data_IF_347555214066
#
_entry.id   IF_347555214066
#
_cell.length_a   1.000
_cell.length_b   1.000
_cell.length_c   1.000
_cell.angle_alpha   90.00
_cell.angle_beta   90.00
_cell.angle_gamma   90.00
#
_symmetry.space_group_name_H-M   'P 1'
#
loop_
_entity.id
_entity.type
_entity.pdbx_description
1 polymer ?
#
# COMPACT_ATOMS: atom_id res chain seq x y z
N UNK A 1 4.14 32.53 -15.29
CA UNK A 1 5.33 31.56 -14.85
C UNK A 1 5.10 31.15 -13.10
N UNK A 2 5.26 30.10 -12.71
CA UNK A 2 5.79 29.68 -11.44
C UNK A 2 7.28 29.35 -11.23
N UNK A 3 7.63 30.19 -9.75
CA UNK A 3 9.20 30.12 -9.44
C UNK A 3 9.13 29.46 -8.31
N UNK A 4 9.59 28.30 -7.98
CA UNK A 4 9.74 27.47 -6.96
C UNK A 4 11.81 27.45 -6.90
N UNK A 5 11.18 27.81 -5.31
CA UNK A 5 12.84 28.35 -4.66
C UNK A 5 12.69 27.12 -3.59
N UNK A 6 13.78 26.34 -3.36
CA UNK A 6 14.17 25.50 -2.48
C UNK A 6 15.38 25.93 -1.68
N UNK A 7 15.54 25.80 -0.48
CA UNK A 7 16.58 26.04 0.48
C UNK A 7 18.02 25.40 0.54
N UNK A 8 17.85 24.08 -0.10
CA UNK A 8 18.77 23.45 -0.07
C UNK A 8 18.53 22.01 -1.60
N UNK A 9 19.17 21.65 -2.68
CA UNK A 9 19.04 21.09 -3.56
C UNK A 9 18.19 19.85 -3.40
N UNK A 10 17.36 19.65 -4.20
CA UNK A 10 16.19 18.61 -4.08
C UNK A 10 16.19 17.95 -5.51
N UNK A 11 16.91 16.64 -5.46
CA UNK A 11 16.58 15.82 -6.85
C UNK A 11 15.49 15.19 -7.30
N UNK A 12 14.73 15.11 -6.05
CA UNK A 12 13.14 14.31 -6.59
C UNK A 12 11.56 15.52 -6.56
N UNK A 13 12.15 16.59 -6.87
CA UNK A 13 11.46 17.87 -6.83
C UNK A 13 9.84 17.71 -7.50
N UNK A 14 10.33 17.16 -9.18
CA UNK A 14 9.26 17.53 -10.06
C UNK A 14 8.11 15.95 -9.32
N UNK A 15 8.84 14.61 -9.11
CA UNK A 15 8.56 14.07 -8.64
C UNK A 15 7.33 14.10 -7.60
N UNK A 16 7.94 14.79 -6.46
CA UNK A 16 7.18 15.09 -5.23
C UNK A 16 5.97 15.98 -5.74
N UNK A 17 6.61 16.79 -6.34
CA UNK A 17 5.03 18.31 -7.29
C UNK A 17 3.84 17.77 -7.97
N UNK A 18 4.24 16.49 -8.34
CA UNK A 18 3.53 16.01 -9.32
C UNK A 18 2.32 15.61 -8.58
N UNK A 19 2.67 14.84 -7.51
CA UNK A 19 1.40 15.00 -6.16
C UNK A 19 0.53 15.97 -5.57
N UNK A 20 0.96 17.13 -6.58
CA UNK A 20 0.47 18.10 -5.34
C UNK A 20 -0.41 19.04 -6.80
N UNK A 21 -1.66 18.79 -6.25
CA UNK A 21 -3.15 19.60 -7.45
C UNK A 21 -3.37 20.71 -6.78
N UNK A 22 -3.07 22.14 -7.99
CA UNK A 22 -3.45 23.48 -7.91
C UNK A 22 -4.74 23.87 -7.57
N UNK A 23 -4.85 24.54 -6.56
CA UNK A 23 -6.26 24.72 -5.98
C UNK A 23 -6.49 26.23 -6.82
N UNK A 24 -8.03 26.62 -7.35
CA UNK A 24 -8.00 28.19 -7.13
C UNK A 24 -8.29 29.07 -5.88
N UNK A 25 -7.14 30.38 -6.04
CA UNK A 25 -7.17 30.48 -4.68
C UNK A 25 -8.68 31.57 -4.08
N UNK A 26 -9.19 32.08 -5.31
CA UNK A 26 -10.59 32.87 -4.99
C UNK A 26 -11.23 31.48 -4.87
N UNK A 27 -11.63 30.60 -5.26
CA UNK A 27 -12.60 29.54 -4.67
C UNK A 27 -12.21 29.12 -3.41
N UNK A 28 -11.26 28.94 -3.03
CA UNK A 28 -10.33 28.46 -1.89
C UNK A 28 -10.98 29.58 -0.76
N UNK A 29 -10.75 30.39 -1.16
CA UNK A 29 -10.69 31.59 0.33
C UNK A 29 -12.68 32.04 0.08
N UNK A 30 -12.90 31.70 -1.14
CA UNK A 30 -14.77 32.16 -1.26
C UNK A 30 -14.99 30.98 -0.24
N UNK A 31 -14.88 29.75 -0.40
CA UNK A 31 -15.46 28.50 0.57
C UNK A 31 -14.55 28.20 1.52
N UNK A 32 -13.72 28.87 2.61
CA UNK A 32 -13.24 28.81 3.31
C UNK A 32 -12.27 28.00 3.48
N UNK A 33 -11.57 27.39 2.24
CA UNK A 33 -10.75 26.47 2.42
C UNK A 33 -9.60 26.31 1.71
N UNK A 34 -9.05 27.29 2.85
CA UNK A 34 -7.70 27.52 2.50
C UNK A 34 -6.18 26.58 3.61
N UNK A 35 -7.22 25.97 4.47
CA UNK A 35 -6.43 25.04 5.38
C UNK A 35 -6.66 23.82 5.04
N UNK A 36 -5.72 22.79 5.61
CA UNK A 36 -6.05 20.84 4.97
C UNK A 36 -6.96 21.22 6.28
N UNK A 37 -8.23 20.07 5.71
CA UNK A 37 -9.37 19.60 6.66
C UNK A 37 -8.28 18.80 7.87
N UNK A 38 -9.29 19.11 9.09
CA UNK A 38 -8.44 18.26 10.25
C UNK A 38 -9.02 16.75 10.84
N UNK A 39 -9.56 15.40 9.70
CA UNK A 39 -9.93 14.20 10.24
C UNK A 39 -9.76 13.59 11.49
N UNK A 40 -8.92 14.32 12.00
CA UNK A 40 -8.92 13.69 13.46
C UNK A 40 -10.10 14.15 14.26
N UNK A 41 -10.34 16.10 13.98
CA UNK A 41 -11.38 16.63 14.71
C UNK A 41 -12.44 16.35 14.26
N UNK A 42 -12.76 15.18 12.89
CA UNK A 42 -14.31 15.40 12.36
C UNK A 42 -14.33 16.25 11.69
N UNK A 43 -13.85 17.39 11.00
CA UNK A 43 -13.94 18.70 10.55
C UNK A 43 -14.28 18.18 8.93
N UNK A 44 -15.73 18.52 8.44
CA UNK A 44 -15.82 18.56 6.89
C UNK A 44 -15.78 19.78 6.53
N UNK A 45 -15.14 20.43 6.06
CA UNK A 45 -14.71 21.57 4.91
C UNK A 45 -15.27 21.26 3.93
N UNK A 46 -15.61 22.23 3.02
CA UNK A 46 -16.46 22.39 1.82
C UNK A 46 -15.73 21.88 0.55
N UNK A 47 -14.19 21.65 0.77
CA UNK A 47 -13.70 21.16 -0.47
C UNK A 47 -13.71 19.41 -0.18
N UNK A 48 -14.70 19.01 0.75
CA UNK A 48 -14.57 17.56 1.35
C UNK A 48 -15.98 16.58 0.03
N UNK A 49 -16.52 18.04 -0.42
CA UNK A 49 -17.53 17.65 -1.37
C UNK A 49 -17.99 18.35 -2.53
N UNK A 50 -17.03 19.07 -2.52
CA UNK A 50 -16.88 19.81 -3.55
C UNK A 50 -15.51 20.10 -3.86
N UNK A 51 -15.81 20.44 -5.26
CA UNK A 51 -14.56 20.89 -5.92
C UNK A 51 -14.34 21.53 -7.12
N UNK A 52 -13.26 22.59 -7.45
CA UNK A 52 -13.06 23.03 -8.09
C UNK A 52 -11.55 22.53 -9.48
N UNK A 53 -12.16 22.35 -10.15
CA UNK A 53 -10.71 21.20 -10.73
C UNK A 53 -10.52 21.80 -12.48
N UNK A 54 -9.35 21.67 -12.87
CA UNK A 54 -9.83 22.42 -14.70
C UNK A 54 -9.47 20.44 -15.66
N UNK A 55 -9.60 19.94 -15.01
CA UNK A 55 -9.95 18.13 -15.58
C UNK A 55 -11.22 18.12 -16.33
N UNK A 56 -11.13 16.44 -17.22
CA UNK A 56 -12.21 16.61 -18.08
C UNK A 56 -13.67 16.15 -17.64
N UNK A 57 -13.31 16.03 -16.39
CA UNK A 57 -15.40 15.74 -15.59
C UNK A 57 -14.77 16.45 -14.14
N UNK A 58 -16.18 17.17 -14.52
CA UNK A 58 -16.94 18.09 -12.96
C UNK A 58 -17.58 17.34 -11.82
N UNK A 59 -17.52 16.91 -10.66
CA UNK A 59 -17.81 16.47 -9.73
C UNK A 59 -19.23 17.71 -9.45
N UNK A 60 -20.61 16.99 -9.87
CA UNK A 60 -21.76 17.12 -9.48
C UNK A 60 -22.93 17.16 -8.18
N UNK A 61 -22.37 15.67 -7.73
CA UNK A 61 -23.02 15.13 -6.62
C UNK A 61 -22.02 14.78 -6.06
N UNK A 62 -21.69 14.91 -4.87
CA UNK A 62 -20.94 13.87 -3.73
C UNK A 62 -21.70 13.74 -2.67
N UNK A 63 -22.39 12.03 -2.23
CA UNK A 63 -22.56 11.87 -1.19
C UNK A 63 -21.38 11.00 -0.64
N UNK A 64 -20.89 11.32 0.23
CA UNK A 64 -19.64 10.41 1.30
C UNK A 64 -20.53 9.07 1.67
N UNK A 65 -19.55 8.02 0.97
CA UNK A 65 -19.85 6.83 1.11
C UNK A 65 -21.55 6.25 0.49
N UNK A 66 -22.11 6.95 -0.37
CA UNK A 66 -23.30 6.92 -1.24
C UNK A 66 -22.79 6.69 -2.81
N UNK A 67 -22.51 7.98 -2.92
CA UNK A 67 -22.55 8.35 -4.59
C UNK A 67 -21.40 9.32 -5.05
N UNK A 68 -21.02 9.45 -5.81
CA UNK A 68 -19.97 10.09 -6.68
C UNK A 68 -20.37 10.07 -7.98
N UNK A 69 -20.91 11.35 -8.31
CA UNK A 69 -21.25 12.15 -9.99
C UNK A 69 -20.35 12.70 -10.50
N UNK A 70 -19.74 12.27 -11.42
CA UNK A 70 -18.77 13.17 -12.66
C UNK A 70 -19.58 13.27 -14.03
N UNK A 71 -19.35 14.51 -14.72
CA UNK A 71 -19.84 15.07 -15.46
C UNK A 71 -18.73 15.46 -16.51
N UNK A 72 -18.79 15.31 -17.83
CA UNK A 72 -17.98 15.76 -18.78
C UNK A 72 -18.08 17.73 -18.61
N UNK A 73 -17.06 18.05 -18.53
CA UNK A 73 -16.60 19.52 -18.69
C UNK A 73 -16.24 19.77 -19.71
N UNK A 74 -17.25 20.59 -20.24
CA UNK A 74 -17.37 21.34 -21.90
C UNK A 74 -16.64 22.44 -22.08
N UNK A 75 -15.86 22.66 -21.46
CA UNK A 75 -14.72 23.77 -21.41
C UNK A 75 -13.19 22.82 -21.11
N UNK A 76 -13.30 21.53 -20.67
CA UNK A 76 -12.18 20.92 -20.99
C UNK A 76 -11.41 21.06 -22.08
N UNK A 77 -10.09 21.62 -22.29
CA UNK A 77 -9.13 22.06 -23.41
C UNK A 77 -8.64 20.58 -24.28
N UNK A 78 -8.26 19.35 -23.25
CA UNK A 78 -7.58 18.34 -23.72
C UNK A 78 -8.65 17.10 -24.52
N UNK A 79 -7.76 16.21 -24.57
CA UNK A 79 -8.96 14.76 -25.94
C UNK A 79 -9.35 13.97 -25.01
N UNK A 80 -10.40 14.06 -25.40
CA UNK A 80 -11.30 12.26 -24.50
C UNK A 80 -11.19 11.44 -25.67
N UNK A 81 -10.60 10.14 -25.14
CA UNK A 81 -10.62 8.81 -26.46
C UNK A 81 -11.98 8.70 -26.75
N UNK A 82 -12.83 9.02 -26.00
CA UNK A 82 -14.38 8.75 -26.78
C UNK A 82 -15.36 9.52 -26.00
N UNK A 83 -15.87 10.76 -26.47
CA UNK A 83 -16.32 11.78 -26.71
C UNK A 83 -18.17 11.48 -26.59
N UNK A 84 -18.45 9.78 -25.98
CA UNK A 84 -19.20 9.45 -25.97
C UNK A 84 -19.64 9.15 -24.51
N UNK A 85 -18.98 9.16 -23.28
CA UNK A 85 -18.63 9.12 -21.73
C UNK A 85 -18.79 10.66 -21.04
N UNK A 86 -20.05 10.57 -21.55
CA UNK A 86 -20.67 11.98 -20.97
C UNK A 86 -20.95 12.34 -19.08
N UNK A 87 -20.96 11.29 -18.65
CA UNK A 87 -21.45 11.32 -17.25
C UNK A 87 -20.61 9.80 -16.66
N UNK A 88 -19.87 9.54 -15.51
CA UNK A 88 -19.09 8.73 -14.63
C UNK A 88 -19.75 8.31 -12.94
N UNK A 89 -20.66 7.62 -12.47
CA UNK A 89 -21.06 7.32 -11.37
C UNK A 89 -20.42 6.55 -10.56
N UNK A 90 -19.47 7.07 -9.24
CA UNK A 90 -18.53 6.11 -8.59
C UNK A 90 -19.92 5.83 -7.41
N UNK A 91 -20.15 4.55 -7.18
CA UNK A 91 -20.74 3.61 -6.17
C UNK A 91 -19.72 2.86 -5.34
N UNK A 92 -19.73 3.33 -4.00
CA UNK A 92 -18.88 2.55 -3.49
C UNK A 92 -19.77 1.65 -2.14
N UNK A 93 -19.55 0.43 -3.21
CA UNK A 93 -20.13 -1.04 -2.79
C UNK A 93 -19.21 -2.38 -1.80
N UNK A 94 -19.56 -1.81 -0.29
CA UNK A 94 -18.02 -2.71 0.31
C UNK A 94 -18.02 -3.87 0.44
N UNK A 95 -19.17 -4.81 0.36
CA UNK A 95 -18.72 -6.16 0.19
C UNK A 95 -18.65 -6.49 -1.20
N UNK A 96 -17.48 -7.42 -1.60
CA UNK A 96 -17.11 -7.82 -2.85
C UNK A 96 -18.18 -8.87 -3.20
N UNK A 97 -19.11 -9.75 -2.83
CA UNK A 97 -19.49 -10.52 -3.54
C UNK A 97 -20.86 -9.37 -4.39
N UNK A 98 -21.21 -8.39 -3.24
CA UNK A 98 -22.26 -7.87 -3.90
C UNK A 98 -21.66 -6.82 -5.01
N UNK A 99 -20.23 -6.45 -5.15
CA UNK A 99 -19.75 -5.86 -6.28
C UNK A 99 -19.74 -7.01 -7.34
N UNK A 100 -19.68 -7.79 -6.89
CA UNK A 100 -19.50 -8.65 -8.15
C UNK A 100 -20.98 -9.26 -8.72
N UNK A 101 -21.82 -9.43 -7.99
CA UNK A 101 -23.34 -9.28 -8.36
C UNK A 101 -23.87 -8.49 -9.31
N UNK A 102 -23.50 -7.00 -8.86
CA UNK A 102 -23.95 -5.83 -9.57
C UNK A 102 -23.37 -5.48 -11.04
N UNK A 103 -22.04 -6.28 -10.70
CA UNK A 103 -21.45 -6.47 -12.66
C UNK A 103 -22.44 -7.33 -13.20
N UNK A 104 -22.52 -8.50 -12.38
CA UNK A 104 -23.44 -9.93 -13.71
C UNK A 104 -24.61 -9.56 -13.96
N UNK A 105 -24.98 -8.77 -13.05
CA UNK A 105 -26.92 -8.10 -13.47
C UNK A 105 -25.94 -6.82 -14.50
N UNK A 106 -25.54 -6.34 -14.72
CA UNK A 106 -25.25 -5.26 -15.34
C UNK A 106 -26.47 -4.08 -14.96
N UNK A 107 -26.09 -4.06 -13.65
CA UNK A 107 -26.76 -2.86 -12.80
C UNK A 107 -25.17 -1.70 -12.50
N UNK A 108 -23.61 -2.25 -12.95
CA UNK A 108 -22.43 -1.36 -13.42
C UNK A 108 -21.75 -1.65 -14.05
N UNK A 109 -20.83 -1.07 -14.53
CA UNK A 109 -20.12 -1.04 -15.59
C UNK A 109 -18.94 -1.75 -15.05
N UNK A 110 -18.38 -1.39 -13.68
CA UNK A 110 -16.89 -1.57 -14.09
C UNK A 110 -16.93 -2.01 -12.83
N UNK A 111 -15.81 -2.97 -12.01
CA UNK A 111 -15.56 -3.03 -10.78
C UNK A 111 -14.02 -2.85 -10.77
N UNK A 112 -13.75 -1.93 -9.68
CA UNK A 112 -12.36 -1.58 -9.50
C UNK A 112 -12.20 -2.61 -8.33
N UNK A 113 -10.56 -3.07 -7.99
CA UNK A 113 -10.50 -4.16 -7.45
C UNK A 113 -11.73 -5.82 -6.89
N UNK A 114 -11.56 -5.84 -8.13
CA UNK A 114 -12.35 -7.66 -8.23
C UNK A 114 -11.62 -8.41 -7.30
N UNK A 115 -12.31 -9.08 -6.47
CA UNK A 115 -12.05 -10.08 -5.57
C UNK A 115 -11.09 -11.21 -6.62
N UNK A 116 -9.50 -11.85 -6.34
CA UNK A 116 -9.28 -12.60 -7.39
C UNK A 116 -10.02 -14.43 -6.93
N UNK A 117 -11.15 -14.49 -6.47
CA UNK A 117 -11.35 -15.79 -6.33
C UNK A 117 -12.66 -15.73 -7.27
N UNK A 118 -13.04 -14.58 -7.78
CA UNK A 118 -14.14 -14.61 -8.70
C UNK A 118 -14.18 -14.29 -10.47
N UNK A 119 -12.43 -13.98 -10.01
CA UNK A 119 -12.04 -13.42 -11.56
C UNK A 119 -12.41 -14.83 -12.65
N UNK A 120 -12.22 -15.75 -12.37
CA UNK A 120 -12.36 -16.76 -13.47
C UNK A 120 -14.16 -16.85 -13.78
N UNK A 121 -14.97 -16.55 -12.76
CA UNK A 121 -16.39 -16.47 -12.82
C UNK A 121 -16.72 -15.61 -13.64
N UNK A 122 -15.95 -14.71 -14.11
CA UNK A 122 -16.43 -13.04 -14.69
C UNK A 122 -15.80 -13.63 -15.86
N UNK A 123 -14.52 -13.99 -15.57
CA UNK A 123 -14.21 -14.05 -17.02
C UNK A 123 -14.48 -15.36 -18.25
N UNK A 124 -15.24 -16.27 -17.85
CA UNK A 124 -16.27 -16.93 -17.77
C UNK A 124 -17.27 -16.41 -18.86
N UNK A 125 -17.48 -15.34 -18.69
CA UNK A 125 -19.21 -14.99 -19.76
C UNK A 125 -18.26 -14.06 -20.94
N UNK A 126 -18.64 -14.11 -21.87
CA UNK A 126 -18.27 -13.69 -23.37
C UNK A 126 -18.72 -11.63 -22.95
N UNK A 127 -19.70 -11.44 -22.31
CA UNK A 127 -20.09 -10.01 -21.74
C UNK A 127 -19.30 -9.37 -20.86
N UNK A 128 -18.45 -10.10 -20.40
CA UNK A 128 -17.26 -9.45 -19.19
C UNK A 128 -16.13 -9.44 -19.85
N UNK A 129 -15.12 -8.49 -18.80
CA UNK A 129 -13.81 -8.94 -19.33
C UNK A 129 -13.07 -8.94 -17.68
N UNK A 130 -11.69 -9.06 -17.91
CA UNK A 130 -10.69 -9.02 -16.59
C UNK A 130 -9.75 -8.42 -17.15
N UNK A 131 -8.90 -7.64 -16.30
CA UNK A 131 -7.54 -6.88 -16.45
C UNK A 131 -7.01 -6.82 -15.15
N UNK A 132 -5.68 -7.15 -15.47
CA UNK A 132 -4.90 -7.39 -14.18
C UNK A 132 -3.46 -6.62 -14.04
N UNK A 133 -3.44 -6.05 -13.17
CA UNK A 133 -1.44 -5.23 -13.24
C UNK A 133 -0.92 -5.33 -12.11
N UNK A 134 0.13 -5.37 -11.75
CA UNK A 134 1.01 -4.71 -11.12
C UNK A 134 0.76 -3.80 -10.18
N UNK A 135 0.21 -3.64 -9.20
CA UNK A 135 -0.15 -2.21 -8.31
C UNK A 135 1.30 -1.75 -7.44
N UNK A 136 1.64 -0.07 -7.43
CA UNK A 136 2.81 0.48 -7.08
C UNK A 136 2.65 0.57 -5.64
N UNK A 137 2.49 -1.30 -4.77
CA UNK A 137 2.39 -1.39 -4.10
C UNK A 137 3.32 -2.55 -3.14
N UNK A 138 3.79 -3.04 -1.94
CA UNK A 138 4.29 -3.86 -1.59
C UNK A 138 3.49 -4.21 0.01
N UNK A 139 2.96 -5.30 0.60
CA UNK A 139 2.76 -5.52 1.53
C UNK A 139 3.50 -6.30 2.20
N UNK A 140 3.50 -5.86 3.18
CA UNK A 140 4.69 -6.62 4.65
C UNK A 140 4.22 -6.66 5.98
N UNK A 141 4.82 -7.30 6.74
CA UNK A 141 4.65 -7.22 8.45
C UNK A 141 5.69 -6.56 9.13
N UNK A 142 5.33 -5.98 9.69
CA UNK A 142 5.93 -4.72 10.60
C UNK A 142 6.04 -5.32 12.12
N UNK A 143 7.34 -5.04 12.99
CA UNK A 143 7.75 -5.79 14.14
C UNK A 143 7.98 -4.73 15.03
N UNK A 144 7.46 -4.41 16.23
CA UNK A 144 8.35 -3.67 17.37
C UNK A 144 9.63 -3.98 17.75
N UNK A 145 10.08 -3.27 17.65
CA UNK A 145 11.86 -3.34 17.81
C UNK A 145 12.35 -2.36 19.15
N UNK A 146 11.83 -1.86 19.27
CA UNK A 146 12.49 -1.28 20.83
C UNK A 146 11.27 -1.41 22.13
N UNK A 147 10.17 -1.51 22.01
CA UNK A 147 9.34 -1.44 23.27
C UNK A 147 10.39 -2.86 23.88
N UNK A 148 10.54 -3.03 25.36
CA UNK A 148 11.13 -3.75 26.24
C UNK A 148 10.18 -5.05 26.51
N UNK A 149 8.74 -4.89 26.33
CA UNK A 149 7.59 -6.09 26.34
C UNK A 149 6.81 -5.99 25.24
N UNK A 150 6.18 -7.24 24.72
CA UNK A 150 5.84 -7.11 23.85
C UNK A 150 3.81 -6.87 24.63
N UNK A 151 3.28 -5.99 24.23
CA UNK A 151 1.79 -5.32 24.60
C UNK A 151 1.13 -7.12 25.11
N UNK A 152 0.95 -7.41 24.27
CA UNK A 152 0.44 -8.98 23.91
C UNK A 152 0.60 -10.55 23.75
N UNK A 153 2.13 -10.38 24.04
CA UNK A 153 2.95 -11.32 24.71
C UNK A 153 2.94 -12.16 25.87
N UNK A 154 3.75 -13.13 26.09
CA UNK A 154 3.74 -14.23 27.18
C UNK A 154 4.74 -14.26 27.88
N UNK A 155 5.70 -13.74 26.99
CA UNK A 155 7.51 -13.78 27.53
C UNK A 155 8.17 -13.16 28.02
N UNK A 156 7.45 -12.20 28.62
CA UNK A 156 7.73 -10.91 29.86
C UNK A 156 9.18 -10.42 29.03
N UNK A 157 9.81 -10.21 27.45
CA UNK A 157 10.58 -9.71 27.09
C UNK A 157 9.92 -9.23 25.50
N UNK A 158 10.73 -8.49 24.65
CA UNK A 158 10.55 -8.57 22.91
C UNK A 158 11.35 -9.38 22.44
N UNK A 159 10.68 -10.72 22.23
CA UNK A 159 11.08 -11.35 20.98
C UNK A 159 11.70 -11.22 20.13
N UNK A 160 11.22 -9.87 19.48
CA UNK A 160 11.54 -8.64 17.62
C UNK A 160 12.37 -8.24 17.95
N UNK A 161 13.33 -7.66 19.41
CA UNK A 161 14.49 -7.19 19.43
C UNK A 161 15.73 -8.18 18.71
N UNK A 162 15.19 -9.23 18.39
CA UNK A 162 16.43 -10.22 18.30
C UNK A 162 16.42 -10.39 16.95
N UNK A 163 17.24 -10.38 15.93
CA UNK A 163 17.49 -10.63 14.08
C UNK A 163 17.09 -11.86 14.46
N UNK A 164 17.45 -12.68 14.88
CA UNK A 164 17.51 -14.13 14.72
C UNK A 164 16.02 -14.40 14.87
N UNK A 165 15.16 -13.88 15.76
CA UNK A 165 13.45 -14.11 15.88
C UNK A 165 12.79 -13.72 14.60
N UNK A 166 13.27 -12.32 14.16
CA UNK A 166 12.78 -11.69 13.07
C UNK A 166 13.01 -13.00 11.77
N UNK A 167 14.19 -12.86 11.82
CA UNK A 167 14.71 -14.18 10.45
C UNK A 167 14.09 -15.05 10.56
N UNK A 168 13.91 -15.89 11.66
CA UNK A 168 13.19 -17.19 11.85
C UNK A 168 11.35 -17.29 11.45
N UNK A 169 11.07 -15.76 11.81
CA UNK A 169 9.50 -15.72 11.35
C UNK A 169 9.44 -15.28 9.58
N UNK A 170 10.71 -14.99 9.15
CA UNK A 170 10.98 -14.13 7.78
C UNK A 170 10.78 -15.65 7.06
N UNK A 171 11.39 -16.62 7.70
CA UNK A 171 11.83 -18.07 6.56
C UNK A 171 10.77 -18.68 7.15
N UNK A 172 9.74 -18.38 7.92
CA UNK A 172 8.73 -19.37 8.18
C UNK A 172 7.39 -19.19 6.86
N UNK A 173 7.65 -18.38 6.49
CA UNK A 173 6.57 -17.63 5.81
C UNK A 173 6.59 -18.44 4.40
N UNK A 174 6.06 -19.46 3.71
CA UNK A 174 5.73 -20.26 2.80
C UNK A 174 5.15 -18.90 1.87
N UNK A 175 5.70 -17.98 1.35
CA UNK A 175 5.41 -16.87 0.48
C UNK A 175 4.44 -17.70 -1.18
N UNK A 176 5.27 -18.61 -1.45
CA UNK A 176 4.79 -19.24 -2.69
C UNK A 176 3.85 -19.99 -2.40
N UNK A 177 3.52 -20.80 -1.57
CA UNK A 177 1.73 -20.96 -0.97
C UNK A 177 1.16 -20.00 -0.92
N UNK A 178 1.30 -19.01 -0.18
CA UNK A 178 0.43 -17.65 -0.22
C UNK A 178 -0.30 -17.25 -2.01
N UNK A 179 1.10 -16.75 -2.25
CA UNK A 179 0.93 -16.23 -3.92
C UNK A 179 -0.02 -17.13 -4.66
N UNK A 180 0.16 -19.25 -4.28
CA UNK A 180 -0.73 -20.07 -5.43
C UNK A 180 -2.33 -20.25 -4.61
N UNK A 181 -1.86 -19.78 -3.56
CA UNK A 181 -3.60 -20.84 -2.69
C UNK A 181 -4.27 -19.97 -2.46
N UNK A 182 -3.91 -18.42 -1.50
CA UNK A 182 -4.79 -17.20 -1.38
C UNK A 182 -4.65 -16.41 -2.26
N UNK A 183 -3.46 -15.96 -2.82
CA UNK A 183 -3.62 -14.66 -4.15
C UNK A 183 -3.91 -15.45 -5.91
N UNK A 184 -4.65 -16.82 -5.89
CA UNK A 184 -4.77 -17.36 -6.92
C UNK A 184 -3.90 -17.19 -8.38
N UNK A 185 -2.50 -16.33 -7.71
CA UNK A 185 -1.26 -16.68 -9.08
C UNK A 185 -1.09 -14.77 -8.86
N UNK A 186 -1.68 -14.24 -8.35
CA UNK A 186 -2.12 -12.77 -8.67
C UNK A 186 -1.51 -12.23 -7.50
N UNK A 187 0.05 -12.13 -7.16
CA UNK A 187 0.93 -11.66 -6.47
C UNK A 187 2.21 -12.04 -6.70
N UNK A 188 3.45 -10.43 -6.81
CA UNK A 188 4.85 -11.08 -6.72
C UNK A 188 5.48 -11.44 -5.53
N UNK A 189 6.01 -12.16 -5.21
CA UNK A 189 6.94 -12.45 -3.96
C UNK A 189 7.79 -10.88 -3.94
N UNK A 190 8.07 -10.11 -2.50
CA UNK A 190 8.96 -9.11 -2.03
C UNK A 190 9.59 -9.51 -1.40
N UNK A 191 11.36 -9.23 -1.75
CA UNK A 191 12.00 -8.72 -0.70
C UNK A 191 12.54 -7.27 -0.01
N UNK A 192 12.03 -6.79 -0.55
CA UNK A 192 12.11 -5.37 0.10
C UNK A 192 10.94 -4.39 -0.20
N UNK A 193 10.79 -3.43 0.49
CA UNK A 193 9.35 -2.60 0.28
C UNK A 193 9.37 -1.33 -0.84
N UNK A 194 9.83 -1.87 -1.93
CA UNK A 194 9.86 -0.65 -3.20
C UNK A 194 9.87 -2.18 -4.43
N UNK A 195 9.41 -1.73 -5.61
CA UNK A 195 8.75 -2.41 -6.91
C UNK A 195 9.34 -1.71 -8.22
N UNK A 196 9.52 -2.69 -9.01
CA UNK A 196 10.30 -2.25 -10.48
C UNK A 196 9.43 -1.06 -10.79
N UNK A 197 10.37 0.07 -11.52
CA UNK A 197 10.09 1.33 -12.29
C UNK A 197 10.22 2.29 -10.89
N UNK A 198 10.71 2.22 -9.55
CA UNK A 198 10.88 2.52 -8.43
C UNK A 198 12.38 2.87 -8.53
N UNK A 199 13.12 4.18 -8.61
CA UNK A 199 14.49 4.32 -8.17
C UNK A 199 14.97 3.70 -7.36
N UNK A 200 15.86 2.60 -6.84
CA UNK A 200 16.57 2.31 -6.43
C UNK A 200 16.17 0.79 -6.01
N UNK A 201 15.25 0.37 -6.92
CA UNK A 201 15.03 -0.83 -6.71
C UNK A 201 16.10 -1.97 -7.68
N UNK A 202 16.51 -2.71 -7.39
CA UNK A 202 16.90 -4.49 -7.87
C UNK A 202 16.48 -5.29 -7.71
N UNK A 203 16.64 -6.67 -8.60
CA UNK A 203 15.99 -7.67 -8.79
C UNK A 203 16.73 -8.66 -7.74
N UNK A 204 17.97 -8.23 -7.76
CA UNK A 204 18.65 -8.97 -6.40
C UNK A 204 18.41 -8.20 -5.04
N UNK A 205 18.05 -6.95 -4.56
CA UNK A 205 17.48 -6.23 -4.04
C UNK A 205 16.15 -7.28 -3.34
N UNK A 206 15.32 -7.43 -4.27
CA UNK A 206 13.94 -8.22 -4.07
C UNK A 206 13.99 -9.43 -3.76
N UNK A 207 15.28 -10.47 -3.31
CA UNK A 207 15.41 -11.43 -3.48
C UNK A 207 14.81 -11.90 -2.21
N UNK A 208 14.14 -12.51 -1.47
CA UNK A 208 13.54 -12.69 -0.58
C UNK A 208 14.31 -14.18 0.45
N UNK A 209 14.48 -14.29 1.43
CA UNK A 209 14.93 -15.06 2.02
C UNK A 209 14.16 -16.53 2.02
N UNK A 210 14.75 -17.96 1.20
CA UNK A 210 14.17 -19.11 1.48
C UNK A 210 13.33 -19.57 2.42
N UNK A 211 12.49 -19.65 2.50
CA UNK A 211 11.19 -20.80 3.15
C UNK A 211 12.26 -22.29 3.93
N UNK A 212 12.76 -21.90 5.25
CA UNK A 212 13.01 -23.18 5.69
C UNK A 212 12.40 -23.09 7.05
N UNK A 213 11.59 -23.81 7.50
CA UNK A 213 10.58 -24.45 8.81
C UNK A 213 11.94 -24.74 10.07
N UNK A 214 12.59 -25.79 9.36
CA UNK A 214 13.54 -26.27 9.94
C UNK A 214 14.95 -25.55 11.20
N UNK A 215 15.23 -24.20 9.75
CA UNK A 215 16.20 -23.27 9.76
C UNK A 215 15.23 -21.83 11.31
N UNK A 216 14.35 -22.06 10.91
CA UNK A 216 13.33 -21.21 11.43
C UNK A 216 13.20 -21.22 12.98
N UNK A 217 13.01 -23.05 13.27
CA UNK A 217 13.01 -23.25 14.79
C UNK A 217 14.28 -23.32 15.31
N UNK A 218 15.03 -23.76 14.37
CA UNK A 218 16.59 -23.69 15.24
C UNK A 218 16.71 -21.84 15.22
N UNK A 219 16.53 -21.33 14.36
CA UNK A 219 16.75 -19.33 14.97
C UNK A 219 16.04 -19.31 16.35
N UNK A 220 14.60 -19.81 16.59
CA UNK A 220 14.09 -19.60 17.62
C UNK A 220 14.53 -19.99 18.87
N UNK A 221 14.85 -21.53 18.32
CA UNK A 221 15.32 -21.91 19.75
C UNK A 221 16.81 -21.18 20.40
N UNK A 222 17.81 -21.35 19.62
CA UNK A 222 18.97 -20.03 19.31
C UNK A 222 18.75 -19.03 20.15
N UNK A 223 18.03 -18.38 19.54
CA UNK A 223 17.34 -17.04 20.65
C UNK A 223 16.90 -17.25 21.70
N UNK A 224 16.43 -18.29 22.17
CA UNK A 224 15.71 -18.80 23.52
C UNK A 224 14.39 -18.72 23.72
N UNK A 225 14.31 -19.11 22.63
CA UNK A 225 12.47 -19.37 22.23
C UNK A 225 12.17 -21.15 21.52
N UNK A 226 12.75 -22.15 22.16
CA UNK A 226 12.83 -23.12 21.61
C UNK A 226 11.21 -23.97 21.76
N UNK A 227 10.40 -23.01 22.40
CA UNK A 227 9.28 -23.72 22.72
C UNK A 227 8.06 -22.75 21.70
N UNK A 228 8.67 -21.48 21.25
CA UNK A 228 7.96 -20.48 20.57
C UNK A 228 7.48 -19.54 21.52
N UNK A 229 6.24 -18.44 21.34
CA UNK A 229 6.32 -17.61 22.10
C UNK A 229 4.92 -16.87 22.03
N UNK A 230 3.75 -16.25 22.56
CA UNK A 230 2.57 -15.66 21.85
C UNK A 230 2.74 -14.55 21.82
N UNK A 231 1.86 -14.03 20.38
CA UNK A 231 1.36 -12.74 19.62
C UNK A 231 0.71 -12.30 19.08
N UNK A 232 -0.06 -11.14 19.09
CA UNK A 232 -1.29 -10.58 18.57
C UNK A 232 -0.93 -9.78 17.06
N UNK A 233 -1.27 -10.51 16.02
CA UNK A 233 -1.27 -9.93 14.81
C UNK A 233 -2.31 -8.85 14.52
N UNK A 234 -2.03 -7.68 14.32
CA UNK A 234 -3.07 -6.71 13.73
C UNK A 234 -3.06 -7.03 12.21
N UNK A 235 -4.11 -7.08 11.49
CA UNK A 235 -4.68 -6.79 10.30
C UNK A 235 -5.59 -6.45 10.20
N UNK A 236 -5.91 -5.56 8.84
CA UNK A 236 -6.87 -5.09 8.49
C UNK A 236 -7.61 -6.18 7.22
N UNK A 237 -8.82 -6.31 7.01
CA UNK A 237 -9.74 -6.43 6.44
C UNK A 237 -10.39 -6.18 5.14
N UNK A 238 -10.44 -5.04 5.06
CA UNK A 238 -10.97 -4.23 4.10
C UNK A 238 -10.20 -3.11 2.95
N UNK A 239 -8.85 -3.61 3.30
CA UNK A 239 -8.02 -2.41 2.89
C UNK A 239 -6.37 -2.91 1.76
N UNK A 240 -6.38 -4.44 1.69
CA UNK A 240 -5.62 -4.91 0.59
C UNK A 240 -6.31 -6.27 0.11
N UNK A 241 -5.91 -5.93 -0.96
CA UNK A 241 -6.29 -7.60 -1.85
C UNK A 241 -6.11 -8.67 -0.56
N UNK A 242 -7.05 -9.42 -0.04
CA UNK A 242 -7.37 -10.84 0.95
C UNK A 242 -6.36 -10.70 1.76
N UNK A 243 -6.13 -9.28 2.45
CA UNK A 243 -5.39 -9.18 3.68
C UNK A 243 -5.79 -9.70 4.83
N UNK A 244 -7.22 -10.48 5.08
CA UNK A 244 -7.26 -11.42 6.13
C UNK A 244 -6.85 -12.51 6.22
N UNK A 245 -7.13 -13.06 5.00
CA UNK A 245 -6.97 -14.17 4.57
C UNK A 245 -5.39 -14.97 4.42
N UNK A 246 -4.33 -13.63 3.75
CA UNK A 246 -3.23 -13.62 3.81
C UNK A 246 -2.57 -13.76 5.65
N UNK A 247 -3.50 -12.95 6.27
CA UNK A 247 -2.81 -13.11 7.60
C UNK A 247 -2.98 -14.39 8.27
N UNK A 248 -4.27 -14.80 8.09
CA UNK A 248 -4.88 -15.93 8.51
C UNK A 248 -3.96 -17.58 7.65
N UNK A 249 -3.24 -17.16 6.62
CA UNK A 249 -2.19 -17.98 6.35
C UNK A 249 -0.56 -18.12 6.77
N UNK A 250 -0.60 -16.61 7.47
CA UNK A 250 0.77 -16.51 8.17
C UNK A 250 0.72 -17.04 9.66
N UNK A 251 -0.50 -16.67 9.95
CA UNK A 251 -0.98 -17.64 11.70
C UNK A 251 -0.14 -18.76 11.60
N UNK A 252 -1.12 -19.85 10.29
CA UNK A 252 -0.79 -21.04 10.81
C UNK A 252 0.22 -21.21 9.88
N UNK A 253 1.51 -20.57 9.02
CA UNK A 253 2.79 -21.13 9.39
C UNK A 253 3.75 -20.64 10.50
N UNK A 254 3.11 -19.47 11.21
CA UNK A 254 3.76 -19.26 12.54
C UNK A 254 3.95 -20.78 13.46
N UNK A 255 2.91 -20.82 12.85
CA UNK A 255 2.16 -22.41 14.60
C UNK A 255 3.38 -23.39 14.43
N UNK A 256 3.83 -23.66 12.64
CA UNK A 256 4.37 -24.50 12.80
C UNK A 256 6.24 -24.63 13.30
N UNK A 257 6.50 -23.53 13.64
CA UNK A 257 7.48 -22.67 14.59
C UNK A 257 7.07 -23.11 15.71
N UNK A 258 6.10 -23.26 16.38
CA UNK A 258 5.89 -22.75 17.86
C UNK A 258 5.16 -21.63 18.26
N UNK A 259 5.53 -20.51 17.27
CA UNK A 259 5.00 -19.12 17.32
C UNK A 259 3.42 -19.34 17.12
N UNK A 260 2.66 -18.84 18.89
CA UNK A 260 1.02 -18.69 18.35
C UNK A 260 0.56 -17.64 18.13
N UNK A 261 0.10 -17.23 17.25
CA UNK A 261 -0.57 -15.80 16.74
C UNK A 261 -1.72 -15.80 17.14
N UNK A 262 -2.33 -14.60 18.37
CA UNK A 262 -3.77 -14.47 18.24
C UNK A 262 -3.81 -13.43 16.78
N UNK A 263 -5.00 -13.75 16.04
CA UNK A 263 -5.12 -12.73 14.81
C UNK A 263 -6.49 -11.78 15.39
N UNK A 264 -5.91 -10.76 15.21
CA UNK A 264 -6.87 -9.43 15.43
C UNK A 264 -7.19 -8.76 13.87
N UNK A 265 -8.09 -9.66 13.74
CA UNK A 265 -8.54 -8.33 12.26
C UNK A 265 -9.71 -7.45 12.18
N UNK A 266 -9.19 -6.56 11.36
CA UNK A 266 -10.76 -5.13 11.55
C UNK A 266 -10.79 -4.53 10.53
N UNK A 267 -11.40 -3.11 10.88
CA UNK A 267 -11.73 -2.37 9.54
C UNK A 267 -10.22 -1.73 9.67
N UNK A 268 -9.91 -1.17 8.37
CA UNK A 268 -8.66 -0.28 7.81
C UNK A 268 -8.94 1.21 8.73
N UNK A 269 -10.26 1.62 8.74
CA UNK A 269 -10.27 2.78 10.00
C UNK A 269 -9.51 2.40 11.09
N UNK A 270 -9.75 1.60 11.74
CA UNK A 270 -9.59 0.76 12.87
C UNK A 270 -8.46 0.77 13.10
N UNK A 271 -7.66 -0.39 12.11
CA UNK A 271 -6.42 -0.30 12.20
C UNK A 271 -5.46 0.94 11.81
N UNK A 272 -5.31 1.80 11.07
CA UNK A 272 -4.81 2.85 10.82
C UNK A 272 -4.54 3.44 12.59
N UNK A 273 -6.01 3.69 13.04
CA UNK A 273 -5.97 4.56 14.03
C UNK A 273 -5.22 3.88 14.95
N UNK A 274 -5.34 2.71 15.35
CA UNK A 274 -4.31 1.65 16.43
C UNK A 274 -3.06 2.16 16.38
N UNK A 275 -2.70 2.03 15.12
CA UNK A 275 -1.17 1.90 14.57
C UNK A 275 -0.60 3.27 14.83
N UNK A 276 -1.60 4.64 14.23
CA UNK A 276 -0.65 6.03 14.96
C UNK A 276 -0.74 5.91 16.57
N UNK A 277 -1.88 5.10 17.37
CA UNK A 277 -1.71 5.18 18.52
C UNK A 277 -0.57 4.42 18.83
N UNK A 278 0.65 3.83 18.08
CA UNK A 278 0.97 2.83 18.89
C UNK A 278 1.11 1.84 19.36
N UNK A 279 -0.22 1.52 19.23
CA UNK A 279 -0.83 0.12 19.81
C UNK A 279 -0.83 -1.32 19.24
N UNK A 280 0.49 -1.80 18.23
CA UNK A 280 0.40 -3.05 17.62
C UNK A 280 1.92 -3.26 17.95
N UNK A 281 2.36 -4.57 18.00
CA UNK A 281 3.18 -4.96 18.58
C UNK A 281 4.09 -5.53 17.03
N UNK A 282 2.91 -6.25 16.30
CA UNK A 282 3.22 -6.97 15.04
C UNK A 282 1.60 -6.41 13.94
N UNK A 283 2.17 -6.01 13.21
CA UNK A 283 1.02 -5.99 12.44
C UNK A 283 1.26 -6.10 10.98
N UNK A 284 0.50 -5.65 9.82
CA UNK A 284 0.52 -6.30 8.19
C UNK A 284 0.07 -4.59 7.93
N UNK A 285 1.08 -4.12 6.96
CA UNK A 285 0.79 -2.36 6.11
C UNK A 285 1.18 -2.97 5.16
N UNK A 286 0.54 -2.19 3.98
CA UNK A 286 1.25 -1.83 2.80
C UNK A 286 1.60 -0.86 2.07
N UNK A 287 2.88 -0.53 1.56
CA UNK A 287 3.32 1.01 0.81
C UNK A 287 3.35 1.34 -0.44
N UNK A 288 2.92 2.44 -0.55
CA UNK A 288 2.98 2.87 -2.10
C UNK A 288 4.29 3.99 -1.85
N UNK A 289 4.75 4.17 -3.18
CA UNK A 289 6.26 4.99 -4.00
C UNK A 289 5.22 5.91 -4.54
N UNK A 290 5.01 7.23 -4.22
CA UNK A 290 4.46 7.70 -5.14
C UNK A 290 5.50 8.76 -5.92
N UNK A 291 6.28 8.99 -5.74
CA UNK A 291 7.50 9.71 -5.72
C UNK A 291 8.34 9.12 -7.00
N UNK A 292 8.26 7.80 -7.22
CA UNK A 292 8.79 6.42 -7.70
C UNK A 292 10.34 6.51 -7.38
N UNK A 293 10.69 6.89 -6.26
CA UNK A 293 11.70 7.07 -5.66
C UNK A 293 12.42 6.31 -4.15
N UNK A 294 12.84 5.85 -3.89
CA UNK A 294 13.21 5.00 -2.36
C UNK A 294 13.49 5.87 -1.45
N UNK A 295 13.91 6.94 -1.80
CA UNK A 295 13.97 8.06 -0.71
C UNK A 295 12.32 7.92 0.02
N UNK A 296 11.56 7.63 -0.39
CA UNK A 296 9.99 7.59 0.15
C UNK A 296 9.75 7.22 1.08
N UNK A 297 9.93 5.69 0.74
CA UNK A 297 10.45 4.40 1.54
C UNK A 297 10.94 4.74 2.95
N UNK A 298 12.46 5.10 2.75
CA UNK A 298 13.38 5.58 4.00
C UNK A 298 12.57 6.72 4.57
N UNK A 299 12.66 7.36 4.02
CA UNK A 299 12.16 8.69 5.09
C UNK A 299 10.71 8.36 6.15
N UNK A 300 10.14 7.67 5.51
CA UNK A 300 8.51 7.39 6.38
C UNK A 300 8.62 6.48 6.97
N UNK A 301 9.43 5.10 6.41
CA UNK A 301 9.44 3.59 7.44
C UNK A 301 10.71 3.13 8.25
N UNK A 302 11.47 3.74 7.76
CA UNK A 302 13.59 3.70 8.49
C UNK A 302 13.60 4.69 9.23
N UNK A 303 13.75 5.75 8.87
CA UNK A 303 14.33 6.65 9.39
C UNK A 303 13.56 7.05 10.93
N UNK A 304 15.04 7.11 11.81
CA UNK A 304 14.79 7.43 13.09
C UNK A 304 13.69 8.17 13.78
N UNK A 305 12.18 7.44 14.30
CA UNK A 305 11.33 8.70 14.52
C UNK A 305 10.77 8.92 13.82
N UNK A 306 10.62 8.37 12.28
CA UNK A 306 9.81 8.99 11.58
C UNK A 306 8.13 8.49 11.52
N UNK A 307 7.54 9.19 11.72
CA UNK A 307 6.07 9.26 11.70
C UNK A 307 4.96 7.79 11.45
N UNK A 308 5.78 6.75 10.60
CA UNK A 308 4.92 5.74 9.98
C UNK A 308 6.33 4.36 9.92
N UNK A 309 7.28 5.00 10.79
CA UNK A 309 8.35 3.92 11.44
C UNK A 309 7.80 3.18 12.51
N UNK A 310 6.55 2.31 12.92
CA UNK A 310 6.48 1.81 13.82
C UNK A 310 6.99 0.58 14.29
N UNK A 311 8.00 0.35 13.63
CA UNK A 311 9.08 -1.21 13.87
C UNK A 311 10.23 -0.50 14.73
N UNK A 312 10.42 0.72 15.10
CA UNK A 312 11.12 1.93 15.83
C UNK A 312 12.16 1.45 15.66
N UNK A 313 12.34 1.13 13.86
CA UNK A 313 14.21 0.79 13.94
C UNK A 313 14.61 2.01 13.70
N UNK A 314 16.31 2.25 14.66
CA UNK A 314 16.96 3.23 14.59
C UNK A 314 18.12 2.53 13.89
N UNK A 315 18.89 3.38 13.10
CA UNK A 315 20.57 3.08 12.58
C UNK A 315 20.72 4.37 11.82
N UNK A 316 22.06 4.86 11.99
CA UNK A 316 22.26 6.03 12.34
C UNK A 316 23.06 5.88 10.59
N UNK A 317 23.59 4.78 10.05
CA UNK A 317 24.12 4.72 8.81
C UNK A 317 22.81 5.15 8.07
N UNK A 318 21.83 4.53 7.86
CA UNK A 318 20.43 4.13 7.47
C UNK A 318 19.98 6.25 7.52
N UNK A 319 20.47 6.77 8.61
CA UNK A 319 20.08 7.99 8.73
C UNK A 319 20.86 9.13 7.86
N UNK A 320 22.26 8.63 7.89
CA UNK A 320 23.03 9.50 7.09
C UNK A 320 22.98 9.05 5.18
N UNK A 321 22.66 7.87 5.38
CA UNK A 321 22.16 7.71 3.90
C UNK A 321 20.86 8.62 3.45
N UNK A 322 20.04 8.81 4.29
CA UNK A 322 18.42 9.11 3.72
C UNK A 322 19.25 10.86 3.88
N UNK A 323 19.85 11.58 4.42
CA UNK A 323 20.31 12.78 4.14
C UNK A 323 21.18 12.97 2.82
N UNK A 324 21.44 11.88 2.53
CA UNK A 324 22.33 12.26 1.07
C UNK A 324 21.70 12.05 -0.06
N UNK A 325 19.99 10.97 0.15
CA UNK A 325 19.24 10.70 -0.72
C UNK A 325 18.22 12.58 -0.83
N UNK A 326 18.12 13.08 -0.25
CA UNK A 326 17.53 14.09 0.16
C UNK A 326 17.85 15.34 -0.60
N UNK A 327 19.27 15.63 -0.82
CA UNK A 327 20.08 16.70 -1.44
C UNK A 327 21.44 16.50 -2.53
N UNK A 328 21.70 15.20 -2.45
CA UNK A 328 22.78 14.88 -3.20
C UNK A 328 21.98 14.53 -4.74
N UNK A 329 22.76 15.72 -5.94
CA UNK A 329 22.27 15.87 -7.20
C UNK A 329 22.94 14.64 -7.84
N UNK A 330 24.49 14.14 -7.71
CA UNK A 330 25.17 13.63 -8.38
C UNK A 330 24.05 12.35 -8.42
N UNK A 331 23.71 11.61 -9.35
CA UNK A 331 22.63 9.98 -9.64
C UNK A 331 23.31 9.37 -8.71
N UNK A 332 24.65 8.94 -9.41
CA UNK A 332 25.71 7.70 -8.71
C UNK A 332 25.94 7.56 -7.40
N UNK A 333 26.27 9.00 -6.86
CA UNK A 333 26.43 9.22 -5.45
C UNK A 333 25.48 8.54 -4.76
N UNK A 334 24.07 9.57 -5.07
CA UNK A 334 22.93 9.56 -4.15
C UNK A 334 22.54 7.65 -4.80
N UNK A 335 22.20 7.25 -5.65
CA UNK A 335 21.65 5.34 -5.61
C UNK A 335 22.46 4.42 -5.24
N UNK A 336 24.28 4.89 -5.06
CA UNK A 336 25.20 4.51 -3.65
C UNK A 336 24.24 4.27 -2.39
N UNK A 337 23.88 5.44 -2.12
CA UNK A 337 23.50 5.65 -1.02
C UNK A 337 22.08 5.09 -0.95
N UNK A 338 21.46 5.02 -1.97
CA UNK A 338 20.02 4.34 -1.51
C UNK A 338 20.08 2.73 -1.34
N UNK A 339 21.53 2.37 -2.49
CA UNK A 339 21.87 0.51 -2.53
C UNK A 339 21.96 0.58 -1.16
N UNK A 340 23.20 0.83 -0.37
CA UNK A 340 23.60 0.75 0.84
C UNK A 340 22.64 0.72 1.61
N UNK A 341 22.26 1.40 1.85
CA UNK A 341 20.54 1.78 2.79
C UNK A 341 20.00 0.31 2.44
N UNK A 342 19.70 0.07 1.25
CA UNK A 342 18.64 -1.41 1.10
C UNK A 342 19.28 -2.57 1.71
N UNK A 343 20.86 -2.78 1.61
CA UNK A 343 21.85 -3.66 2.25
C UNK A 343 21.50 -3.96 3.68
N UNK A 344 21.59 -2.64 4.36
CA UNK A 344 21.35 -2.22 5.86
C UNK A 344 20.16 -2.98 6.23
N UNK A 345 19.30 -2.74 5.82
CA UNK A 345 17.99 -2.75 6.38
C UNK A 345 17.06 -4.37 5.74
N UNK A 346 17.55 -5.15 4.91
CA UNK A 346 17.40 -6.32 4.20
C UNK A 346 18.26 -7.49 5.32
N UNK A 347 19.69 -6.72 5.63
CA UNK A 347 20.14 -7.56 6.23
C UNK A 347 19.81 -7.59 8.02
N UNK A 348 19.49 -6.63 8.13
CA UNK A 348 18.68 -6.17 9.81
C UNK A 348 17.55 -6.95 9.43
N UNK A 349 16.24 -6.78 8.79
CA UNK A 349 15.04 -7.65 8.41
C UNK A 349 14.11 -6.95 9.66
N UNK A 350 14.12 -5.45 9.14
CA UNK A 350 13.26 -4.65 10.01
C UNK A 350 12.20 -4.96 9.76
N UNK A 351 11.51 -5.24 8.48
CA UNK A 351 10.29 -5.65 8.09
C UNK A 351 10.36 -6.74 7.29
N UNK A 352 9.30 -7.61 7.09
CA UNK A 352 9.17 -8.82 6.46
C UNK A 352 8.15 -8.66 5.47
N UNK A 353 8.86 -8.22 3.90
CA UNK A 353 8.56 -8.09 3.19
C UNK A 353 7.48 -9.74 2.58
N UNK A 354 6.62 -8.92 2.09
CA UNK A 354 5.33 -10.20 1.75
C UNK A 354 5.58 -10.64 0.26
N UNK A 355 4.28 -9.44 -0.27
CA UNK A 355 4.91 -9.82 -2.12
C UNK A 355 3.89 -8.18 -2.78
N UNK A 356 4.50 -7.93 -3.51
CA UNK A 356 4.17 -6.63 -4.70
C UNK A 356 2.74 -7.09 -5.13
N UNK A 357 1.37 -6.06 -4.84
CA UNK A 357 0.61 -6.58 -4.92
C UNK A 357 -0.20 -6.44 -6.56
N UNK A 358 -0.62 -7.14 -7.04
CA UNK A 358 -1.40 -7.21 -8.36
C UNK A 358 -3.16 -7.17 -7.74
N UNK A 359 -3.66 -5.94 -8.85
CA UNK A 359 -4.73 -5.65 -8.85
C UNK A 359 -5.62 -6.18 -10.02
N UNK A 360 -6.92 -6.62 -9.86
CA UNK A 360 -7.76 -7.07 -10.90
C UNK A 360 -8.99 -5.89 -11.05
N UNK A 361 -9.06 -5.60 -12.49
CA UNK A 361 -10.64 -4.66 -12.38
C UNK A 361 -11.60 -5.97 -13.39
N UNK A 362 -12.60 -5.67 -13.41
CA UNK A 362 -13.91 -6.55 -14.47
C UNK A 362 -14.31 -5.66 -14.58
N UNK A 363 -14.97 -5.46 -16.32
CA UNK A 363 -15.64 -4.36 -16.83
C UNK A 363 -16.81 -5.22 -17.49
N UNK A 364 -17.84 -5.01 -18.29
CA UNK A 364 -18.63 -5.07 -19.65
C UNK A 364 -17.91 -5.14 -20.68
N UNK A 365 -17.84 -6.10 -21.25
CA UNK A 365 -16.70 -6.02 -22.63
C UNK A 365 -16.80 -4.94 -23.63
N UNK A 366 -17.48 -4.04 -23.72
CA UNK A 366 -17.61 -3.53 -24.01
C UNK A 366 -17.23 -2.05 -23.56
N UNK A 367 -16.82 -1.87 -22.24
CA UNK A 367 -16.42 -1.05 -21.27
C UNK A 367 -15.01 -1.19 -21.29
N UNK A 368 -13.78 -0.52 -21.96
CA UNK A 368 -12.86 0.18 -21.68
C UNK A 368 -12.31 1.19 -21.04
N UNK A 369 -11.82 0.86 -19.67
CA UNK A 369 -10.70 1.76 -18.93
C UNK A 369 -9.41 1.68 -18.65
N UNK A 370 -8.26 1.62 -18.79
CA UNK A 370 -6.88 1.57 -18.07
C UNK A 370 -6.69 1.10 -17.07
N UNK A 371 -6.69 0.14 -16.32
CA UNK A 371 -5.85 -0.41 -15.36
C UNK A 371 -4.68 0.07 -14.88
N UNK A 372 -4.43 1.59 -14.04
CA UNK A 372 -3.37 1.66 -13.76
C UNK A 372 -2.54 1.59 -12.91
N UNK A 373 -1.21 1.28 -12.22
CA UNK A 373 -0.34 0.79 -11.59
C UNK A 373 -0.78 1.68 -10.12
N UNK A 374 -0.75 2.91 -10.06
CA UNK A 374 -1.57 3.48 -8.98
C UNK A 374 -2.97 3.06 -8.34
N UNK A 375 -3.70 2.13 -8.95
CA UNK A 375 -5.73 2.02 -9.01
C UNK A 375 -6.11 3.36 -8.67
N UNK A 376 -6.02 4.04 -9.97
CA UNK A 376 -6.54 5.43 -10.10
C UNK A 376 -7.40 4.80 -11.46
N UNK A 377 -8.54 5.12 -11.69
CA UNK A 377 -9.32 5.16 -13.24
C UNK A 377 -8.78 6.74 -13.80
N UNK A 378 -8.65 6.19 -15.01
CA UNK A 378 -8.14 7.47 -15.98
C UNK A 378 -9.42 7.30 -16.86
N UNK A 379 -10.47 8.08 -16.60
CA UNK A 379 -11.61 8.39 -16.88
C UNK A 379 -12.05 8.99 -18.50
N UNK A 380 -10.89 10.21 -18.52
CA UNK A 380 -10.77 10.63 -20.05
C UNK A 380 -10.29 9.55 -21.31
N UNK A 381 -9.57 8.25 -20.86
CA UNK A 381 -9.35 7.29 -21.63
C UNK A 381 -10.31 6.07 -21.39
N UNK A 382 -11.43 6.75 -20.74
CA UNK A 382 -12.71 5.07 -21.03
C UNK A 382 -13.02 5.06 -22.45
N UNK A 383 -13.53 4.60 -22.64
CA UNK A 383 -13.83 4.56 -24.46
C UNK A 383 -15.15 3.12 -24.05
N UNK A 384 -16.26 2.87 -25.13
CA UNK A 384 -16.67 2.00 -25.66
C UNK A 384 -16.60 1.18 -26.70
N UNK A 385 -16.43 0.19 -27.13
CA UNK A 385 -16.19 -0.92 -28.70
C UNK A 385 -17.75 -0.63 -29.31
#
# INVERSE_FOLDING_TARGET
SVKITTSKPNPILLNQLSNIFIMSKAWSEKNFAMSPQNWDAGQETFSATNALGTGPFKITLREPNTKTVFKKNKHWWGEMTDKKVTQIELLPIKNAATRVAALLSGEIDIVTDAPVQDLARIGSSSAHKVESTAQMRTIFLGMDQAADQLRSGNTGDNPFKKKEVRQALYQAIDIDAIKKKVMRGLSEPAGIITFPGVNGYTKDLDKRLPYDVNAAKKLLADAGYPNGFDVELRCPNDRYVNDEAICTAVVGMFGKIGVNVNLFAQTKSKHFKELKDDQGDFYMLGWGVPTLDSHYVFHYLYETGASWNKVNFSNSEVDAAIRVMEGEVDLDKRNAAIANAWKIVKDDISYLPLHHQVISWAAKSEVNVPIRPNNEPLFKAASFN
#
